data_IF_641058919885
#
_entry.id   IF_641058919885
#
_cell.length_a   1.000
_cell.length_b   1.000
_cell.length_c   1.000
_cell.angle_alpha   90.00
_cell.angle_beta   90.00
_cell.angle_gamma   90.00
#
_symmetry.space_group_name_H-M   'P 1'
#
loop_
_entity.id
_entity.type
_entity.pdbx_description
1 polymer ?
#
# COMPACT_ATOMS: atom_id res chain seq x y z
N UNK A 1 -6.26 -14.42 9.92
CA UNK A 1 -6.78 -13.21 9.93
C UNK A 1 -7.56 -12.83 10.56
N UNK A 2 -8.23 -12.20 11.64
CA UNK A 2 -9.12 -11.35 12.20
C UNK A 2 -8.83 -10.48 13.16
N UNK A 3 -8.19 -9.32 12.61
CA UNK A 3 -7.58 -8.14 13.09
C UNK A 3 -8.93 -7.19 13.32
N UNK A 4 -8.70 -6.58 14.51
CA UNK A 4 -10.00 -5.66 14.82
C UNK A 4 -9.18 -4.35 15.33
N UNK A 5 -9.04 -3.17 14.58
CA UNK A 5 -8.67 -2.34 15.08
C UNK A 5 -9.36 -1.67 16.26
N UNK A 6 -8.70 -1.00 17.01
CA UNK A 6 -9.43 -0.57 18.52
C UNK A 6 -9.36 1.10 18.34
N UNK A 7 -10.54 1.51 19.13
CA UNK A 7 -10.19 2.93 19.16
C UNK A 7 -8.93 3.94 19.74
N UNK A 8 -8.51 3.12 20.63
CA UNK A 8 -6.87 3.50 21.06
C UNK A 8 -5.64 3.45 20.08
N UNK A 9 -5.83 2.28 19.35
CA UNK A 9 -5.04 2.31 18.00
C UNK A 9 -5.58 3.20 16.94
N UNK A 10 -7.14 3.81 16.86
CA UNK A 10 -7.24 4.68 15.77
C UNK A 10 -6.57 6.22 16.28
N UNK A 11 -6.85 6.39 17.65
CA UNK A 11 -6.18 7.67 18.06
C UNK A 11 -4.80 7.78 18.29
N UNK A 12 -3.98 6.61 18.57
CA UNK A 12 -2.78 6.90 18.46
C UNK A 12 -2.39 7.26 16.87
N UNK A 13 -2.79 6.34 15.90
CA UNK A 13 -2.64 6.80 14.24
C UNK A 13 -2.86 7.97 13.84
N UNK A 14 -4.22 8.70 14.73
CA UNK A 14 -4.70 9.96 13.98
C UNK A 14 -3.42 11.22 15.06
N UNK A 15 -3.05 10.85 15.91
CA UNK A 15 -1.91 11.92 16.65
C UNK A 15 -0.71 11.76 16.09
N UNK A 16 0.14 10.25 15.86
CA UNK A 16 1.32 10.76 15.52
C UNK A 16 1.37 10.04 14.01
N UNK A 17 0.46 10.02 13.21
CA UNK A 17 0.11 9.45 11.98
C UNK A 17 0.71 8.49 11.14
N UNK A 18 1.22 7.52 11.86
CA UNK A 18 1.35 6.25 11.85
C UNK A 18 1.16 5.02 12.86
N UNK A 19 1.38 3.73 12.39
CA UNK A 19 1.12 2.70 13.63
C UNK A 19 1.26 1.16 12.85
N UNK A 20 2.27 0.37 13.81
CA UNK A 20 2.49 -0.90 13.57
C UNK A 20 2.06 -1.72 13.99
N UNK A 21 1.64 -3.29 13.54
CA UNK A 21 1.04 -4.01 13.55
C UNK A 21 2.26 -5.32 13.44
N UNK A 22 2.60 -5.72 14.37
CA UNK A 22 3.26 -7.35 14.71
C UNK A 22 2.06 -7.93 14.06
N UNK A 23 2.74 -9.16 12.93
CA UNK A 23 2.31 -10.40 13.01
C UNK A 23 1.11 -10.12 11.87
N UNK A 24 1.41 -9.21 10.79
CA UNK A 24 0.37 -8.80 9.95
C UNK A 24 -0.16 -9.94 9.16
N UNK A 25 1.26 -10.66 8.63
CA UNK A 25 0.73 -11.82 8.00
C UNK A 25 1.75 -12.69 9.48
N UNK A 26 1.27 -13.93 8.91
CA UNK A 26 2.54 -15.48 9.94
C UNK A 26 3.90 -15.38 9.06
N UNK A 27 4.97 -15.96 9.37
CA UNK A 27 6.07 -16.31 8.92
C UNK A 27 5.98 -17.00 8.03
N UNK A 28 5.06 -17.78 7.73
CA UNK A 28 5.08 -19.02 6.34
C UNK A 28 4.37 -18.22 5.72
N UNK A 29 2.79 -17.31 5.68
CA UNK A 29 2.43 -16.25 4.63
C UNK A 29 3.46 -15.37 4.20
N UNK A 30 4.16 -14.65 5.15
CA UNK A 30 4.97 -13.59 4.84
C UNK A 30 6.14 -14.17 3.73
N UNK A 31 7.32 -15.43 4.37
CA UNK A 31 7.45 -15.90 3.44
C UNK A 31 7.27 -16.15 2.00
N UNK A 32 5.87 -16.76 1.85
CA UNK A 32 5.06 -17.09 0.53
C UNK A 32 4.90 -16.07 -0.09
N UNK A 33 4.83 -15.08 -0.04
CA UNK A 33 4.17 -13.18 -0.37
C UNK A 33 5.45 -13.05 -0.89
N UNK A 34 6.55 -12.78 -0.14
CA UNK A 34 8.03 -12.49 -0.36
C UNK A 34 8.47 -13.19 -1.81
N UNK A 35 8.07 -14.65 -1.45
CA UNK A 35 8.70 -15.55 -2.89
C UNK A 35 8.19 -14.92 -4.28
N UNK A 36 6.45 -15.11 -4.19
CA UNK A 36 6.10 -14.69 -5.17
C UNK A 36 6.15 -13.03 -5.91
N UNK A 37 6.49 -11.93 -4.54
CA UNK A 37 6.70 -11.10 -5.30
C UNK A 37 8.31 -10.94 -5.80
N UNK A 38 9.34 -11.68 -5.60
CA UNK A 38 10.59 -11.55 -6.12
C UNK A 38 10.87 -12.61 -7.46
N UNK A 39 9.58 -13.22 -7.72
CA UNK A 39 9.37 -14.27 -8.72
C UNK A 39 8.77 -13.26 -9.82
N UNK A 40 7.82 -12.53 -9.42
CA UNK A 40 7.45 -11.28 -9.99
C UNK A 40 8.22 -9.86 -10.77
N UNK A 41 9.19 -9.65 -9.82
CA UNK A 41 9.42 -8.66 -9.94
C UNK A 41 10.74 -9.12 -10.73
N UNK A 42 11.10 -10.30 -10.74
CA UNK A 42 12.24 -10.44 -11.98
C UNK A 42 11.49 -10.59 -13.49
N UNK A 43 10.55 -10.69 -13.49
CA UNK A 43 9.60 -10.49 -14.27
C UNK A 43 9.63 -8.87 -15.15
N UNK A 44 9.09 -8.19 -14.06
CA UNK A 44 8.75 -6.55 -14.15
C UNK A 44 9.68 -6.14 -13.13
N UNK A 45 10.92 -5.53 -13.97
CA UNK A 45 11.86 -5.19 -12.73
C UNK A 45 11.16 -3.27 -12.79
N UNK A 46 10.82 -2.89 -12.84
CA UNK A 46 10.03 -1.44 -12.39
C UNK A 46 9.08 -1.65 -10.93
N UNK A 47 8.59 -2.86 -10.49
CA UNK A 47 7.72 -3.31 -9.03
C UNK A 47 6.62 -2.95 -9.03
N UNK A 48 6.07 -1.99 -9.78
CA UNK A 48 4.71 -1.48 -9.86
C UNK A 48 3.75 -2.04 -10.18
N UNK A 49 2.94 -2.45 -9.09
CA UNK A 49 1.27 -3.53 -9.21
C UNK A 49 1.44 -4.55 -9.76
N UNK A 50 2.46 -5.55 -9.14
CA UNK A 50 3.06 -6.95 -9.93
C UNK A 50 1.72 -7.91 -10.02
N UNK A 51 0.59 -7.07 -8.37
CA UNK A 51 -0.28 -8.08 -8.44
C UNK A 51 -1.21 -8.20 -9.40
N UNK A 52 -1.08 -7.07 -10.25
CA UNK A 52 -2.12 -7.56 -11.87
C UNK A 52 -1.82 -8.41 -12.71
N UNK A 53 -0.59 -8.95 -12.51
CA UNK A 53 0.19 -9.34 -13.54
C UNK A 53 0.50 -10.63 -13.17
N UNK A 54 0.41 -11.24 -11.98
CA UNK A 54 0.04 -12.50 -10.97
C UNK A 54 -0.67 -12.71 -10.08
N UNK A 55 -2.26 -13.31 -10.34
CA UNK A 55 -3.62 -13.89 -9.82
C UNK A 55 -2.90 -14.13 -8.29
N UNK A 56 -1.93 -14.90 -8.09
CA UNK A 56 -1.34 -15.49 -7.35
C UNK A 56 -0.74 -14.42 -5.88
N UNK A 57 -0.25 -13.35 -6.20
CA UNK A 57 0.02 -12.19 -5.81
C UNK A 57 -1.48 -11.62 -5.20
N UNK A 58 -2.39 -11.23 -6.19
CA UNK A 58 -3.55 -10.63 -5.49
C UNK A 58 -4.27 -11.49 -4.30
N UNK A 59 -4.58 -13.13 -4.10
CA UNK A 59 -4.57 -13.77 -3.82
C UNK A 59 -3.75 -13.67 -2.18
N UNK A 60 -2.74 -14.08 -2.35
CA UNK A 60 -1.94 -13.55 -1.05
C UNK A 60 -1.80 -12.60 -0.09
N UNK A 61 -2.20 -11.28 -1.17
CA UNK A 61 -2.32 -9.56 -0.58
C UNK A 61 -3.11 -9.86 0.81
N UNK A 62 -4.19 -10.56 0.16
CA UNK A 62 -5.86 -10.31 0.61
C UNK A 62 -6.10 -8.83 1.16
N UNK A 63 -6.22 -7.92 0.12
CA UNK A 63 -6.37 -6.73 -0.30
C UNK A 63 -7.86 -6.21 0.62
N UNK A 64 -8.60 -7.43 0.96
CA UNK A 64 -10.46 -6.96 1.30
C UNK A 64 -9.63 -6.99 3.02
N UNK A 65 -9.19 -8.09 3.42
CA UNK A 65 -8.62 -7.54 4.97
C UNK A 65 -7.65 -6.42 5.22
N UNK A 66 -6.90 -6.24 4.16
CA UNK A 66 -6.13 -4.99 4.86
C UNK A 66 -6.69 -3.15 4.70
N UNK A 67 -7.76 -3.86 3.60
CA UNK A 67 -8.65 -2.37 3.76
C UNK A 67 -9.44 -2.32 4.37
N UNK A 68 -10.09 -3.74 4.98
CA UNK A 68 -11.24 -4.02 6.26
C UNK A 68 -10.28 -2.64 8.05
N UNK A 69 -8.43 -3.00 7.82
CA UNK A 69 -8.11 -2.87 9.08
C UNK A 69 -7.73 -1.07 8.54
N UNK A 70 -7.13 -0.30 7.35
CA UNK A 70 -6.74 0.53 6.93
C UNK A 70 -8.47 1.77 7.02
N UNK A 71 -9.09 1.19 6.85
CA UNK A 71 -10.82 2.15 6.99
C UNK A 71 -11.05 2.56 8.28
N UNK A 72 -11.25 1.81 9.46
CA UNK A 72 -11.05 2.64 11.12
C UNK A 72 -9.87 3.72 11.11
N UNK A 73 -8.42 3.80 10.17
CA UNK A 73 -7.17 4.11 10.52
C UNK A 73 -7.58 5.80 9.37
N UNK A 74 -7.77 5.53 8.45
CA UNK A 74 -8.10 6.24 7.57
C UNK A 74 -9.86 7.23 7.83
N UNK A 75 -10.21 6.90 8.49
CA UNK A 75 -11.93 7.34 8.24
C UNK A 75 -12.11 7.23 7.31
N UNK A 76 -12.17 6.52 6.72
CA UNK A 76 -13.06 6.16 5.26
C UNK A 76 -13.80 4.93 5.40
N UNK A 77 -14.93 4.61 5.05
CA UNK A 77 -15.74 3.56 4.83
C UNK A 77 -15.07 2.60 3.68
N UNK A 78 -14.49 2.97 2.70
CA UNK A 78 -14.07 2.33 1.23
C UNK A 78 -13.12 3.05 0.78
N UNK A 79 -11.60 1.94 0.67
CA UNK A 79 -10.69 2.41 0.18
C UNK A 79 -10.06 1.70 -1.18
N UNK A 80 -9.84 2.33 -2.02
CA UNK A 80 -9.28 2.17 -3.12
C UNK A 80 -7.47 1.86 -2.85
N UNK A 81 -6.93 0.61 -3.81
CA UNK A 81 -5.61 -0.03 -3.47
C UNK A 81 -5.24 1.22 -4.76
N UNK A 82 -4.50 2.42 -4.48
CA UNK A 82 -3.90 3.14 -5.81
C UNK A 82 -2.60 2.76 -6.25
N UNK A 83 -1.92 2.08 -5.66
CA UNK A 83 -0.86 1.49 -6.79
C UNK A 83 -0.12 0.52 -5.43
N UNK A 84 0.86 -0.57 -5.60
CA UNK A 84 1.67 -1.46 -4.93
C UNK A 84 3.41 -1.17 -5.66
N UNK A 85 4.01 -1.34 -4.74
CA UNK A 85 5.32 -1.01 -5.15
C UNK A 85 6.19 -2.21 -4.66
N UNK A 86 7.27 -3.01 -5.30
CA UNK A 86 8.38 -3.91 -4.53
C UNK A 86 9.14 -3.98 -5.40
N UNK A 87 10.81 -4.06 -4.95
CA UNK A 87 10.84 -3.26 -3.72
C UNK A 87 10.92 -1.87 -3.53
N UNK A 88 10.05 -1.53 -2.35
CA UNK A 88 10.58 0.00 -1.69
C UNK A 88 11.96 0.60 -1.85
N UNK A 89 12.15 1.68 -2.46
CA UNK A 89 13.54 1.91 -2.11
C UNK A 89 14.26 1.80 -0.90
N UNK A 90 15.83 1.74 -0.71
CA UNK A 90 16.59 1.19 0.12
C UNK A 90 16.75 2.45 1.38
N UNK A 91 17.14 3.25 0.32
CA UNK A 91 17.06 4.96 0.62
C UNK A 91 16.59 6.38 0.41
N UNK A 92 16.56 6.74 1.68
CA UNK A 92 15.66 8.41 1.23
C UNK A 92 14.44 8.49 2.01
N UNK A 93 14.18 9.78 2.29
CA UNK A 93 12.97 10.08 2.96
C UNK A 93 11.82 10.29 2.42
N UNK A 94 10.48 9.68 2.00
CA UNK A 94 9.09 10.32 1.08
C UNK A 94 8.18 10.42 1.74
N UNK A 95 7.62 11.36 1.50
CA UNK A 95 6.19 11.67 1.77
C UNK A 95 5.11 11.85 0.48
N UNK A 96 3.91 10.65 0.65
CA UNK A 96 3.24 10.03 -0.04
C UNK A 96 2.64 11.10 -0.87
N UNK A 97 1.84 12.20 -0.09
CA UNK A 97 1.29 13.70 -0.69
C UNK A 97 2.07 14.42 -1.41
N UNK A 98 3.59 14.13 -1.24
CA UNK A 98 4.33 14.77 -2.28
C UNK A 98 4.57 14.31 -3.31
N UNK A 99 5.01 13.13 -3.29
CA UNK A 99 5.82 11.86 -4.37
C UNK A 99 5.09 11.42 -4.98
N UNK A 100 3.42 11.29 -4.88
CA UNK A 100 2.35 10.76 -5.66
C UNK A 100 1.68 10.97 -7.04
N UNK A 101 1.32 10.51 -8.10
CA UNK A 101 0.25 10.72 -9.13
C UNK A 101 -1.12 10.96 -8.73
N UNK A 102 -1.34 10.14 -7.37
CA UNK A 102 -2.61 9.75 -7.09
C UNK A 102 -3.09 10.50 -5.94
N UNK A 103 -4.51 11.60 -6.56
CA UNK A 103 -5.03 12.59 -5.12
C UNK A 103 -6.14 11.67 -4.60
N UNK A 104 -6.38 12.16 -3.37
CA UNK A 104 -7.28 11.58 -1.85
C UNK A 104 -6.71 10.21 -1.85
N UNK A 105 -5.19 10.63 -1.50
CA UNK A 105 -4.62 9.68 -0.75
C UNK A 105 -4.80 9.48 0.91
N UNK A 106 -5.18 8.24 1.16
CA UNK A 106 -5.62 7.46 2.31
C UNK A 106 -4.40 7.97 3.22
N UNK A 107 -3.61 6.94 2.68
CA UNK A 107 -1.86 6.86 3.31
C UNK A 107 -1.77 5.26 2.60
N UNK A 108 -0.56 4.99 3.24
CA UNK A 108 -0.20 3.62 2.81
C UNK A 108 0.23 2.45 3.62
N UNK A 109 0.38 1.18 3.33
CA UNK A 109 1.02 0.10 4.38
C UNK A 109 2.35 -0.01 3.99
N UNK A 110 3.10 -0.39 4.96
CA UNK A 110 4.28 -0.81 4.17
C UNK A 110 4.07 -2.19 5.04
N UNK A 111 5.01 -3.81 4.47
CA UNK A 111 4.91 -4.51 4.96
C UNK A 111 6.53 -5.38 4.88
N UNK A 112 7.31 -5.32 5.72
CA UNK A 112 8.48 -5.46 5.90
C UNK A 112 8.64 -7.63 5.84
N UNK A 113 9.49 -7.85 5.16
CA UNK A 113 9.68 -9.46 4.44
C UNK A 113 10.71 -9.90 5.29
N UNK A 114 11.88 -8.95 5.57
CA UNK A 114 13.30 -9.76 6.41
C UNK A 114 13.41 -8.77 7.76
N UNK A 115 14.50 -8.93 8.35
CA UNK A 115 14.56 -7.96 9.20
C UNK A 115 13.99 -9.29 10.79
N UNK A 116 14.22 -9.04 11.93
CA UNK A 116 13.58 -9.26 13.11
C UNK A 116 11.88 -10.00 13.39
N UNK A 117 10.96 -8.98 12.41
CA UNK A 117 9.58 -9.26 12.62
C UNK A 117 9.41 -9.23 11.17
N UNK A 118 9.72 -9.90 10.22
CA UNK A 118 9.02 -10.39 9.09
C UNK A 118 7.36 -10.86 8.75
N UNK A 119 6.94 -10.04 8.15
CA UNK A 119 4.98 -10.03 8.34
C UNK A 119 4.45 -8.67 8.54
N UNK A 120 5.50 -7.93 9.40
CA UNK A 120 4.67 -6.88 10.48
C UNK A 120 4.38 -5.79 9.17
N UNK A 121 3.13 -5.07 9.53
CA UNK A 121 2.75 -4.13 8.96
C UNK A 121 3.25 -2.62 9.74
N UNK A 122 3.27 -1.53 8.83
CA UNK A 122 3.31 -0.29 9.28
C UNK A 122 2.02 0.46 8.61
N UNK A 123 1.11 0.83 8.69
CA UNK A 123 0.38 1.60 8.62
C UNK A 123 0.44 3.31 8.46
N UNK A 124 0.84 4.08 7.69
CA UNK A 124 0.80 5.38 7.96
C UNK A 124 0.23 6.68 7.04
N UNK A 125 -0.02 8.12 7.69
CA UNK A 125 -0.86 8.71 6.93
C UNK A 125 0.03 9.35 5.58
N UNK A 126 -0.87 9.95 4.87
CA UNK A 126 0.21 10.72 3.30
C UNK A 126 1.17 11.58 3.74
N UNK A 127 1.32 12.31 4.82
CA UNK A 127 1.57 13.40 5.19
C UNK A 127 2.88 13.02 6.13
N UNK A 128 2.79 11.52 6.69
CA UNK A 128 4.07 10.77 7.23
C UNK A 128 5.34 10.60 6.02
N UNK A 129 6.59 11.03 7.10
CA UNK A 129 7.31 10.59 6.10
C UNK A 129 8.26 9.65 6.58
N UNK A 130 8.19 8.50 5.91
CA UNK A 130 8.88 7.66 5.75
C UNK A 130 10.67 7.63 5.18
N UNK A 131 11.35 7.09 6.28
CA UNK A 131 12.57 6.83 5.90
C UNK A 131 12.59 5.33 5.81
N UNK A 132 13.10 5.21 4.43
CA UNK A 132 13.54 4.05 3.85
C UNK A 132 15.12 3.21 4.44
N UNK A 133 15.90 4.65 4.40
CA UNK A 133 17.24 4.12 4.63
C UNK A 133 17.52 3.30 6.14
N UNK A 134 16.15 3.32 7.12
CA UNK A 134 16.22 2.87 8.38
C UNK A 134 15.91 1.28 8.50
N UNK A 135 15.19 1.17 7.22
CA UNK A 135 14.53 -0.44 7.24
C UNK A 135 16.08 -1.41 6.48
N UNK A 136 15.77 -2.48 7.19
CA UNK A 136 17.22 -3.67 6.63
C UNK A 136 15.63 -4.58 5.67
N UNK A 137 16.26 -5.13 4.75
CA UNK A 137 16.09 -5.57 3.43
C UNK A 137 14.70 -5.08 2.67
N UNK A 138 13.66 -6.28 2.14
CA UNK A 138 12.69 -5.82 1.27
C UNK A 138 11.75 -5.50 1.58
N UNK A 139 10.65 -4.80 1.19
CA UNK A 139 9.94 -4.22 1.98
C UNK A 139 8.85 -4.00 0.44
N UNK A 140 7.27 -4.32 0.80
CA UNK A 140 6.06 -3.70 -0.43
C UNK A 140 5.66 -3.05 0.52
N UNK A 141 5.18 -1.15 -0.32
CA UNK A 141 4.59 -0.43 -0.30
C UNK A 141 2.73 -0.71 -1.12
N UNK A 142 1.89 -0.65 -0.13
CA UNK A 142 0.51 -0.59 -0.87
C UNK A 142 0.05 1.15 -0.78
N UNK A 143 -0.40 1.34 -1.57
CA UNK A 143 -0.91 2.97 -1.02
C UNK A 143 -2.47 2.60 -1.51
N UNK A 144 -3.34 3.60 -0.19
CA UNK A 144 -4.42 3.41 -0.50
C UNK A 144 -5.23 4.86 -0.59
N UNK A 145 -5.98 4.79 -1.25
CA UNK A 145 -7.12 5.96 -2.16
C UNK A 145 -8.01 6.33 -1.75
N UNK A 146 -8.88 6.85 -1.67
CA UNK A 146 -10.70 7.71 -1.68
C UNK A 146 -11.34 6.93 -2.82
N UNK A 147 -12.71 7.19 -2.88
CA UNK A 147 -13.25 6.89 -4.14
C UNK A 147 -13.25 7.52 -5.10
N UNK A 148 -13.22 8.78 -4.63
CA UNK A 148 -12.80 9.85 -5.64
C UNK A 148 -11.19 10.12 -6.00
N UNK A 149 -10.13 9.24 -5.98
CA UNK A 149 -9.20 9.41 -6.04
C UNK A 149 -8.81 9.79 -8.10
N UNK A 150 -8.03 10.29 -8.30
CA UNK A 150 -7.39 11.10 -9.23
C UNK A 150 -6.12 10.88 -10.34
N UNK A 151 -5.82 10.65 -11.34
CA UNK A 151 -4.60 10.77 -12.00
C UNK A 151 -4.32 12.06 -12.13
N UNK A 152 -2.54 12.79 -11.33
CA UNK A 152 -2.55 13.86 -11.54
C UNK A 152 -0.44 14.22 -11.97
N UNK A 153 -0.60 14.92 -13.15
CA UNK A 153 0.98 14.62 -13.58
C UNK A 153 1.63 15.41 -12.50
N UNK A 154 2.58 14.36 -11.48
CA UNK A 154 3.46 14.45 -10.79
C UNK A 154 5.00 14.44 -11.19
N UNK A 155 5.60 15.32 -11.61
CA UNK A 155 7.18 15.08 -12.35
C UNK A 155 8.33 13.89 -10.85
N UNK A 156 8.01 14.42 -10.00
CA UNK A 156 8.56 13.71 -8.63
C UNK A 156 7.72 12.35 -8.44
N UNK A 157 6.81 11.84 -9.34
CA UNK A 157 5.92 10.49 -8.78
C UNK A 157 6.84 9.57 -10.33
N UNK A 158 7.68 8.41 -9.72
CA UNK A 158 8.18 7.35 -10.57
C UNK A 158 7.11 6.46 -11.36
N UNK A 159 5.91 6.23 -10.41
CA UNK A 159 4.70 5.58 -10.72
C UNK A 159 4.02 6.46 -12.03
N UNK A 160 4.46 7.63 -12.05
CA UNK A 160 3.74 8.90 -13.05
C UNK A 160 3.40 7.94 -14.79
N UNK A 161 4.41 7.35 -15.08
CA UNK A 161 4.22 6.46 -16.52
C UNK A 161 3.29 5.37 -16.71
N UNK A 162 3.00 4.82 -15.06
CA UNK A 162 2.36 3.42 -15.58
C UNK A 162 1.21 4.11 -15.34
N UNK A 163 0.76 4.59 -14.75
CA UNK A 163 -0.76 5.39 -14.95
C UNK A 163 -0.78 5.94 -16.30
N UNK A 164 -0.29 6.72 -17.14
CA UNK A 164 -0.27 6.90 -17.82
C UNK A 164 -0.31 6.08 -19.08
N UNK A 165 0.64 4.92 -19.24
CA UNK A 165 0.15 3.75 -19.76
C UNK A 165 -1.20 3.13 -19.57
N UNK A 166 -1.59 2.91 -18.74
CA UNK A 166 -3.04 2.40 -18.42
C UNK A 166 -4.10 3.51 -19.11
N UNK A 167 -3.71 4.35 -19.74
CA UNK A 167 -4.73 5.09 -20.27
C UNK A 167 -5.75 6.86 -19.87
N UNK A 168 -5.01 6.54 -18.06
CA UNK A 168 -5.12 7.83 -17.79
C UNK A 168 -5.11 9.39 -18.01
N UNK A 169 -6.13 10.41 -18.53
CA UNK A 169 -6.12 11.41 -18.36
C UNK A 169 -5.51 12.04 -17.37
N UNK A 170 -4.80 13.75 -17.64
CA UNK A 170 -4.90 14.23 -16.39
C UNK A 170 -6.26 14.29 -15.65
N UNK A 171 -5.98 14.51 -14.11
CA UNK A 171 -7.87 14.62 -13.77
C UNK A 171 -8.57 13.39 -14.10
N UNK A 172 -8.40 12.53 -14.40
CA UNK A 172 -9.24 11.35 -14.49
C UNK A 172 -9.67 10.92 -13.88
N UNK A 173 -10.41 10.21 -13.43
CA UNK A 173 -10.95 8.82 -11.89
C UNK A 173 -10.40 7.96 -11.69
N UNK A 174 -10.08 7.48 -11.16
CA UNK A 174 -8.93 5.86 -11.10
C UNK A 174 -10.75 4.96 -10.82
N UNK A 175 -10.60 3.56 -12.44
CA UNK A 175 -11.42 3.07 -12.57
C UNK A 175 -11.52 1.68 -11.80
N UNK A 176 -12.65 1.60 -10.98
CA UNK A 176 -13.15 0.31 -10.38
C UNK A 176 -12.76 -0.95 -11.22
N UNK A 177 -12.13 -1.16 -12.53
CA UNK A 177 -11.98 -1.82 -13.22
C UNK A 177 -10.23 -2.53 -12.45
N UNK A 178 -9.07 -1.82 -12.80
CA UNK A 178 -8.05 -1.54 -12.32
C UNK A 178 -7.23 -1.64 -10.91
N UNK A 179 -8.40 -0.78 -9.90
CA UNK A 179 -7.88 -0.17 -8.92
C UNK A 179 -8.92 -0.27 -7.80
N UNK A 180 -9.45 -1.54 -7.34
CA UNK A 180 -10.94 -2.46 -6.65
C UNK A 180 -11.11 -1.43 -5.76
N UNK A 181 -12.13 -0.78 -5.47
CA UNK A 181 -12.67 -0.16 -4.17
C UNK A 181 -13.51 -0.89 -3.26
N UNK A 182 -12.96 -1.18 -2.45
CA UNK A 182 -13.25 -2.63 -1.13
C UNK A 182 -13.97 -1.67 -0.29
N UNK A 183 -14.38 -2.49 0.27
CA UNK A 183 -15.53 -1.73 1.20
C UNK A 183 -15.68 -3.19 2.86
N UNK A 184 -15.26 -2.87 3.92
CA UNK A 184 -15.59 -3.24 4.67
C UNK A 184 -16.71 -4.37 4.55
N UNK A 185 -17.15 -5.24 5.01
CA UNK A 185 -18.38 -5.91 5.60
C UNK A 185 -19.52 -5.06 6.51
N UNK A 186 -20.38 -4.79 6.16
CA UNK A 186 -21.74 -4.30 6.80
C UNK A 186 -21.92 -5.06 8.18
N UNK A 187 -21.53 -4.37 9.40
CA UNK A 187 -21.19 -5.20 10.55
C UNK A 187 -22.89 -5.13 11.12
#
# INVERSE_FOLDING_TARGET
>A
MRYVVTPGQVDHFVEEGFIEFEELFTPEQASTLHALLEKSHAQKPSGYDLHREDPSLEKALHFSKLTQMGAPLFQKHRLRIGYTLYPVPTEGSQILEETSSITDLLGGLLINFDGETPGSGLFFSPTFAIDYGEREGSSLLIVFAGKIARYVSNEADPHKNELKKMSYGAGGLLSDETHHLYSPPLQ
#
